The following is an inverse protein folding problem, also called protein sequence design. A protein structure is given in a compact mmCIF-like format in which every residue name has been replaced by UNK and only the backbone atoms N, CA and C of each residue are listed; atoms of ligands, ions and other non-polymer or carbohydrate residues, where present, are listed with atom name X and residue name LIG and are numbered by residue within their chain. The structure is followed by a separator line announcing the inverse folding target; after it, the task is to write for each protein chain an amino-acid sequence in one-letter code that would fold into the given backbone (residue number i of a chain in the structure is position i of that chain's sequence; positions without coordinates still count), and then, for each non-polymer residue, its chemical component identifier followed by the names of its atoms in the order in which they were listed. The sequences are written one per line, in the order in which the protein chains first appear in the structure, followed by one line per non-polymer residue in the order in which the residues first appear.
data_IF_289355021761
#
_entry.id   IF_289355021761
#
_cell.length_a   1.000
_cell.length_b   1.000
_cell.length_c   1.000
_cell.angle_alpha   90.00
_cell.angle_beta   90.00
_cell.angle_gamma   90.00
#
_symmetry.space_group_name_H-M   'P 1'
#
loop_
_entity.id
_entity.type
_entity.pdbx_description
1 polymer ?
#
# COMPACT_ATOMS: atom_id res chain seq x y z
N UNK A 1 -19.45 -4.26 -8.86
CA UNK A 1 -20.41 -3.48 -7.77
C UNK A 1 -21.51 -4.16 -6.95
N UNK A 2 -21.91 -3.83 -5.96
CA UNK A 2 -23.53 -4.64 -5.37
C UNK A 2 -24.09 -3.35 -4.62
N UNK A 3 -25.30 -3.53 -4.28
CA UNK A 3 -26.20 -2.58 -3.72
C UNK A 3 -26.16 -2.33 -2.69
N UNK A 4 -25.72 -1.48 -1.96
CA UNK A 4 -25.99 -1.42 -0.45
C UNK A 4 -27.35 -1.05 0.26
N UNK A 5 -27.12 -2.09 1.32
CA UNK A 5 -28.46 -1.86 2.17
C UNK A 5 -28.22 -1.33 3.72
N UNK A 6 -29.00 -0.62 3.99
CA UNK A 6 -28.47 0.37 5.53
C UNK A 6 -29.51 -0.26 6.60
N UNK A 7 -28.98 -0.82 7.74
CA UNK A 7 -30.14 -1.24 8.70
C UNK A 7 -29.96 0.10 9.84
N UNK A 8 -31.53 0.60 10.08
CA UNK A 8 -31.61 1.75 10.66
C UNK A 8 -32.75 1.02 11.91
N UNK A 9 -32.26 1.63 13.11
CA UNK A 9 -32.57 1.39 14.55
C UNK A 9 -33.17 2.79 14.50
N UNK A 10 -34.12 3.56 14.57
CA UNK A 10 -34.51 4.99 14.36
C UNK A 10 -35.35 5.00 16.22
N UNK A 11 -35.38 4.16 16.94
CA UNK A 11 -35.96 3.84 18.21
C UNK A 11 -35.95 5.54 19.29
N UNK A 12 -36.48 5.98 19.83
CA UNK A 12 -36.94 7.18 20.53
C UNK A 12 -36.48 8.45 19.89
N UNK A 13 -35.98 8.78 18.36
CA UNK A 13 -35.89 9.81 17.69
C UNK A 13 -37.28 10.30 17.30
N UNK A 14 -37.71 11.63 17.14
CA UNK A 14 -38.62 12.75 17.01
C UNK A 14 -39.57 11.99 15.50
N UNK A 15 -40.70 12.17 15.23
CA UNK A 15 -40.89 11.94 13.98
C UNK A 15 -40.27 12.62 12.96
N UNK A 16 -39.71 13.99 12.53
CA UNK A 16 -39.62 14.31 11.75
C UNK A 16 -38.08 14.24 11.67
N UNK A 17 -36.99 13.71 12.67
CA UNK A 17 -36.13 13.28 12.03
C UNK A 17 -36.21 11.90 11.75
N UNK A 18 -37.34 11.15 12.06
CA UNK A 18 -37.29 9.42 11.94
C UNK A 18 -37.68 9.79 9.70
N UNK A 19 -38.23 10.56 9.78
CA UNK A 19 -38.89 10.41 8.42
C UNK A 19 -37.86 11.25 7.50
N UNK A 20 -37.04 12.13 7.97
CA UNK A 20 -35.62 12.29 7.46
C UNK A 20 -34.64 11.09 6.45
N UNK A 21 -33.92 10.38 8.09
CA UNK A 21 -33.34 9.25 8.21
C UNK A 21 -33.58 8.67 7.11
N UNK A 22 -35.15 8.18 7.05
CA UNK A 22 -35.75 7.28 6.12
C UNK A 22 -35.44 7.76 4.38
N UNK A 23 -36.21 8.76 4.61
CA UNK A 23 -35.39 9.35 3.01
C UNK A 23 -34.34 9.67 2.74
N UNK A 24 -33.61 9.88 3.37
CA UNK A 24 -31.80 9.65 3.31
C UNK A 24 -31.23 8.28 2.80
N UNK A 25 -32.06 7.70 3.66
CA UNK A 25 -31.59 5.84 3.27
C UNK A 25 -32.13 5.68 1.87
N UNK A 26 -33.12 6.08 1.59
CA UNK A 26 -33.37 5.30 0.64
C UNK A 26 -33.01 6.02 -0.83
N UNK A 27 -32.15 7.23 -0.77
CA UNK A 27 -31.74 7.94 -1.83
C UNK A 27 -30.20 7.13 -1.96
N UNK A 28 -29.99 6.92 -0.55
CA UNK A 28 -28.58 6.24 -0.26
C UNK A 28 -28.45 5.05 -1.03
N UNK A 29 -29.44 4.23 -0.71
CA UNK A 29 -29.81 2.67 -1.33
C UNK A 29 -29.41 2.74 -2.97
N UNK A 30 -30.47 3.62 -3.68
CA UNK A 30 -30.43 3.64 -5.09
C UNK A 30 -28.99 4.54 -5.56
N UNK A 31 -27.98 5.67 -4.71
CA UNK A 31 -26.71 6.06 -5.57
C UNK A 31 -25.92 5.30 -4.95
N UNK A 32 -25.48 4.54 -3.53
CA UNK A 32 -24.41 4.13 -2.83
C UNK A 32 -24.11 2.78 -3.70
N UNK A 33 -23.08 2.25 -3.85
CA UNK A 33 -22.61 0.61 -4.20
C UNK A 33 -21.36 0.31 -2.97
N UNK A 34 -21.30 -0.84 -3.10
CA UNK A 34 -20.13 -1.00 -2.37
C UNK A 34 -19.33 -1.95 -3.75
N UNK A 35 -18.08 -2.16 -3.58
CA UNK A 35 -17.26 -2.82 -4.16
C UNK A 35 -17.17 -4.30 -4.18
N UNK A 36 -17.86 -4.88 -4.98
CA UNK A 36 -17.73 -6.41 -5.10
C UNK A 36 -16.51 -7.31 -4.62
N UNK A 37 -15.73 -5.85 -6.09
CA UNK A 37 -13.94 -6.07 -6.49
C UNK A 37 -13.37 -4.87 -6.28
N UNK A 38 -12.36 -4.90 -5.23
CA UNK A 38 -11.55 -3.74 -5.53
C UNK A 38 -10.74 -3.52 -6.77
N UNK A 39 -10.96 -1.90 -7.58
CA UNK A 39 -10.47 -1.74 -8.76
C UNK A 39 -8.89 -2.04 -8.81
N UNK A 40 -8.40 -1.62 -7.64
CA UNK A 40 -6.69 -2.02 -8.13
C UNK A 40 -6.58 -2.76 -7.65
N UNK A 41 -5.71 -3.63 -8.36
CA UNK A 41 -4.93 -4.65 -7.84
C UNK A 41 -3.94 -4.25 -6.79
N UNK A 42 -4.12 -4.35 -5.73
CA UNK A 42 -2.95 -4.74 -4.80
C UNK A 42 -1.61 -4.79 -4.69
N UNK A 43 -0.84 -4.17 -4.93
CA UNK A 43 0.80 -5.33 -4.53
C UNK A 43 0.19 -6.29 -3.39
N UNK A 44 0.94 -7.85 -3.76
CA UNK A 44 1.44 -8.56 -2.43
C UNK A 44 1.46 -8.14 -1.37
N UNK A 45 0.49 -7.94 -0.37
CA UNK A 45 1.07 -8.09 1.23
C UNK A 45 2.44 -8.38 1.74
N UNK A 46 2.80 -7.48 1.95
CA UNK A 46 4.56 -7.84 2.82
C UNK A 46 4.24 -8.58 3.74
N UNK A 47 3.81 -8.73 4.79
CA UNK A 47 3.46 -9.78 5.68
C UNK A 47 2.91 -11.15 5.13
N UNK A 48 2.23 -11.53 3.80
CA UNK A 48 2.38 -12.70 3.32
C UNK A 48 3.51 -13.14 2.45
N UNK A 49 4.64 -12.58 1.87
CA UNK A 49 6.27 -12.85 1.29
C UNK A 49 6.57 -13.73 2.71
N UNK A 50 6.35 -15.48 1.98
CA UNK A 50 7.44 -16.07 2.39
C UNK A 50 8.66 -15.84 2.21
N UNK A 51 10.06 -15.76 2.88
CA UNK A 51 10.95 -15.32 2.97
C UNK A 51 11.34 -15.81 1.80
N UNK A 52 11.32 -16.92 1.26
CA UNK A 52 11.39 -17.60 -0.29
C UNK A 52 11.26 -16.60 -1.89
N UNK A 53 10.16 -15.80 -1.57
CA UNK A 53 9.45 -15.56 -2.89
C UNK A 53 10.08 -13.89 -2.54
N UNK A 54 10.42 -13.11 -1.51
CA UNK A 54 11.27 -12.15 -1.68
C UNK A 54 12.30 -12.16 -1.92
N UNK A 55 13.08 -13.20 -2.92
CA UNK A 55 13.89 -12.95 -3.66
C UNK A 55 13.42 -12.37 -4.69
N UNK A 56 12.52 -11.67 -5.39
CA UNK A 56 11.60 -11.60 -6.59
C UNK A 56 11.36 -9.69 -6.49
N UNK A 57 11.09 -9.39 -5.51
CA UNK A 57 10.13 -7.79 -5.41
C UNK A 57 11.87 -7.46 -4.61
N UNK A 58 12.49 -8.17 -3.51
CA UNK A 58 13.62 -7.58 -2.81
C UNK A 58 15.08 -7.87 -3.40
N UNK A 59 15.28 -8.56 -4.17
CA UNK A 59 16.53 -8.30 -4.98
C UNK A 59 16.88 -7.51 -6.26
N UNK A 60 17.58 -6.52 -6.02
CA UNK A 60 18.71 -5.70 -6.08
C UNK A 60 18.25 -6.20 -8.11
N UNK A 61 18.15 -5.66 -8.62
CA UNK A 61 17.88 -5.30 -10.00
C UNK A 61 19.93 -4.65 -10.32
N UNK A 62 20.39 -4.16 -9.38
CA UNK A 62 22.00 -4.40 -9.23
C UNK A 62 22.61 -4.29 -8.12
N UNK A 63 23.18 -5.93 -8.23
CA UNK A 63 24.32 -5.85 -7.22
C UNK A 63 24.76 -4.86 -5.51
N UNK A 64 23.52 -4.64 -5.07
CA UNK A 64 23.54 -4.01 -3.95
C UNK A 64 22.61 -4.45 -2.69
N UNK A 65 23.30 -4.73 -1.38
CA UNK A 65 22.97 -5.12 -0.97
C UNK A 65 21.60 -4.70 0.09
N UNK A 66 20.18 -4.98 0.38
CA UNK A 66 19.57 -5.15 1.14
C UNK A 66 18.73 -3.83 1.54
N UNK A 67 17.53 -3.80 2.05
CA UNK A 67 16.62 -2.66 1.57
C UNK A 67 16.50 -1.22 2.99
N UNK A 68 17.47 -1.54 4.03
CA UNK A 68 18.41 -0.61 4.98
C UNK A 68 19.23 -1.56 4.48
N UNK A 69 20.99 -0.82 4.60
CA UNK A 69 22.25 -0.96 4.20
C UNK A 69 23.03 -2.73 5.20
N UNK A 70 23.06 -3.66 4.31
CA UNK A 70 23.60 -4.51 4.89
C UNK A 70 23.04 -6.25 4.82
N UNK A 71 23.55 -6.41 3.39
CA UNK A 71 24.13 -8.16 4.00
C UNK A 71 22.92 -8.68 3.36
N UNK A 72 22.59 -9.34 2.58
CA UNK A 72 22.44 -11.03 2.04
C UNK A 72 21.02 -11.26 3.10
N UNK A 73 19.82 -11.17 2.32
CA UNK A 73 19.21 -12.88 2.77
C UNK A 73 18.27 -12.63 4.06
N UNK A 74 18.36 -11.31 4.62
CA UNK A 74 17.56 -11.23 6.26
C UNK A 74 16.11 -11.04 5.93
N UNK A 75 15.35 -12.36 6.68
CA UNK A 75 13.92 -11.79 6.46
C UNK A 75 13.53 -10.69 6.68
N UNK A 76 12.99 -10.11 5.68
CA UNK A 76 11.82 -8.68 6.13
C UNK A 76 11.29 -9.02 7.90
N UNK A 77 11.73 -8.29 8.45
CA UNK A 77 11.19 -7.95 10.27
C UNK A 77 10.56 -7.15 10.15
N UNK A 78 8.96 -7.50 10.86
CA UNK A 78 8.09 -6.46 10.67
C UNK A 78 7.93 -5.24 11.34
N UNK A 79 8.62 -5.15 12.64
CA UNK A 79 8.90 -4.07 13.40
C UNK A 79 9.62 -2.99 12.99
N UNK A 80 10.73 -3.06 11.71
CA UNK A 80 11.77 -2.43 10.94
C UNK A 80 11.20 -1.46 10.14
N UNK A 81 10.30 -1.77 9.61
CA UNK A 81 9.16 -1.27 8.60
C UNK A 81 8.68 -0.14 9.25
N UNK A 82 8.52 0.42 10.16
CA UNK A 82 8.30 1.85 10.99
C UNK A 82 9.22 2.35 11.09
N UNK A 83 10.27 2.19 11.51
CA UNK A 83 11.42 2.76 11.94
C UNK A 83 11.89 3.40 10.94
N UNK A 84 12.48 4.66 11.20
CA UNK A 84 12.96 5.33 9.80
C UNK A 84 14.11 5.66 10.15
N UNK A 85 14.82 5.00 8.70
CA UNK A 85 16.22 5.58 8.74
C UNK A 85 17.14 6.56 9.21
N UNK A 86 18.57 6.31 9.88
CA UNK A 86 19.14 7.29 10.02
C UNK A 86 19.35 8.05 8.72
N UNK A 87 19.89 9.22 8.74
CA UNK A 87 20.27 10.02 7.35
C UNK A 87 21.60 9.59 7.17
N UNK A 88 22.51 8.67 8.12
CA UNK A 88 24.07 8.19 7.56
C UNK A 88 23.74 6.73 6.45
N UNK A 89 22.61 6.29 7.04
CA UNK A 89 21.71 4.88 5.95
C UNK A 89 20.94 5.49 4.95
N UNK A 90 20.41 6.58 4.66
CA UNK A 90 19.71 7.08 3.99
C UNK A 90 20.94 8.33 2.41
N UNK A 91 21.99 8.18 3.01
CA UNK A 91 23.11 8.93 2.38
C UNK A 91 23.86 7.95 1.66
N UNK A 92 23.96 6.54 2.23
CA UNK A 92 25.05 5.30 1.74
C UNK A 92 23.84 4.77 0.72
N UNK A 93 22.67 4.70 0.89
CA UNK A 93 21.26 4.46 -0.32
C UNK A 93 21.87 5.67 -1.34
N UNK A 94 21.51 7.00 -1.30
CA UNK A 94 21.28 8.14 -2.22
C UNK A 94 22.49 8.15 -3.24
N UNK A 95 23.72 7.70 -2.44
CA UNK A 95 24.85 7.84 -3.10
C UNK A 95 25.70 6.75 -3.82
N UNK A 96 26.22 7.04 -4.99
CA UNK A 96 27.65 5.82 -5.10
C UNK A 96 28.43 5.85 -4.10
N UNK A 97 29.62 4.62 -4.33
CA UNK A 97 31.05 5.53 -3.42
C UNK A 97 31.87 6.60 -3.89
N UNK A 98 31.92 7.41 -4.86
CA UNK A 98 32.18 8.78 -4.94
C UNK A 98 31.24 10.09 -4.50
N UNK A 99 30.27 9.36 -3.94
CA UNK A 99 29.64 10.62 -3.26
C UNK A 99 28.25 11.08 -4.34
N UNK A 100 28.39 11.00 -5.46
CA UNK A 100 27.59 11.12 -6.45
C UNK A 100 25.91 10.54 -6.62
N UNK A 101 25.20 10.59 -6.75
CA UNK A 101 23.30 10.64 -6.78
C UNK A 101 23.75 9.25 -7.74
N UNK A 102 22.85 8.71 -7.13
CA UNK A 102 22.99 6.76 -7.72
C UNK A 102 21.61 7.08 -8.99
N UNK A 103 22.65 7.11 -10.45
CA UNK A 103 21.53 7.21 -11.62
C UNK A 103 20.94 5.40 -11.82
N UNK A 104 19.79 6.02 -12.33
CA UNK A 104 19.34 4.32 -12.71
C UNK A 104 19.63 3.76 -13.37
N UNK A 105 19.00 2.54 -13.32
CA UNK A 105 19.83 1.64 -14.49
C UNK A 105 18.77 1.65 -15.22
N UNK A 106 19.39 0.75 -16.41
CA UNK A 106 18.31 0.59 -18.07
C UNK A 106 16.98 0.16 -17.65
N UNK A 107 17.04 -1.18 -16.92
CA UNK A 107 15.70 -1.65 -16.72
C UNK A 107 15.13 -1.13 -15.45
N UNK A 108 15.45 -0.20 -14.98
CA UNK A 108 14.57 0.62 -14.09
C UNK A 108 13.80 1.92 -14.92
N UNK A 109 15.14 2.10 -15.66
CA UNK A 109 14.16 3.38 -16.68
C UNK A 109 13.03 2.35 -17.73
N UNK A 110 13.19 1.30 -17.92
CA UNK A 110 12.41 0.47 -18.50
C UNK A 110 11.07 0.22 -18.31
N UNK A 111 10.72 -0.02 -16.74
CA UNK A 111 9.91 -0.26 -15.71
C UNK A 111 9.29 0.96 -15.42
N UNK A 112 10.13 2.02 -15.56
CA UNK A 112 9.21 3.33 -15.76
C UNK A 112 8.72 3.81 -16.70
N UNK A 113 8.83 3.71 -18.02
CA UNK A 113 8.29 4.07 -19.17
C UNK A 113 7.22 3.55 -19.71
N UNK A 114 7.01 1.99 -19.17
CA UNK A 114 5.62 1.12 -19.22
C UNK A 114 4.57 1.63 -18.48
N UNK A 115 4.10 2.62 -18.46
CA UNK A 115 2.48 3.49 -17.86
C UNK A 115 2.06 3.37 -18.71
#
# INVERSE_FOLDING_TARGET
REPVKFDVTVNGVPPEISQLVHHIKEVAEKILFHWKTFPIVLPPPVASSSAADTSLAIRSINGGSGLFGGGSGRPLNMRDLFLAPSFDELDAVAADPKGEPRRLTEKQLEMIRER
#
